data_IF_948789620020
#
_entry.id   IF_948789620020
#
_cell.length_a   1.000
_cell.length_b   1.000
_cell.length_c   1.000
_cell.angle_alpha   90.00
_cell.angle_beta   90.00
_cell.angle_gamma   90.00
#
_symmetry.space_group_name_H-M   'P 1'
#
loop_
_entity.id
_entity.type
_entity.pdbx_description
1 polymer ?
#
# COMPACT_ATOMS: atom_id res chain seq x y z
N UNK A 1 23.48 13.32 -4.99
CA UNK A 1 23.39 14.69 -4.55
C UNK A 1 25.00 15.15 -3.88
N UNK A 2 25.42 14.39 -3.00
CA UNK A 2 26.67 14.93 -2.28
C UNK A 2 27.46 13.53 -2.75
N UNK A 3 27.54 12.59 -3.71
CA UNK A 3 28.17 11.48 -4.15
C UNK A 3 28.45 10.12 -2.84
N UNK A 4 29.72 9.62 -3.69
CA UNK A 4 30.02 8.72 -2.47
C UNK A 4 30.65 9.11 -1.54
N UNK A 5 30.90 7.85 -0.61
CA UNK A 5 31.56 8.49 0.99
C UNK A 5 32.21 9.35 0.55
N UNK A 6 33.24 8.80 -0.21
CA UNK A 6 34.88 9.85 -0.33
C UNK A 6 34.61 11.30 -0.81
N UNK A 7 33.50 11.51 -1.78
CA UNK A 7 32.92 12.60 -1.90
C UNK A 7 32.40 13.59 -0.75
N UNK A 8 31.78 12.68 -0.03
CA UNK A 8 30.55 12.99 0.91
C UNK A 8 31.65 13.79 2.22
N UNK A 9 32.48 12.83 2.31
CA UNK A 9 33.49 13.25 4.08
C UNK A 9 34.71 14.61 3.29
N UNK A 10 34.90 14.98 1.45
CA UNK A 10 35.56 15.68 1.09
C UNK A 10 34.76 17.36 1.29
N UNK A 11 33.60 16.98 0.59
CA UNK A 11 32.15 18.25 0.64
C UNK A 11 32.44 18.53 2.29
N UNK A 12 32.00 17.54 2.98
CA UNK A 12 31.81 17.82 4.83
C UNK A 12 33.22 18.63 5.67
N UNK A 13 34.66 18.48 4.85
CA UNK A 13 35.53 19.13 4.93
C UNK A 13 35.69 20.62 4.42
N UNK A 14 35.47 20.49 3.29
CA UNK A 14 35.74 21.66 3.15
C UNK A 14 35.15 22.88 3.34
N UNK A 15 35.61 24.10 3.39
CA UNK A 15 34.73 25.31 3.71
C UNK A 15 34.05 25.90 2.89
N UNK A 16 32.75 26.46 3.80
CA UNK A 16 31.59 27.25 3.30
C UNK A 16 31.89 28.17 1.75
N UNK A 17 31.59 27.47 1.10
CA UNK A 17 31.39 28.04 -0.38
C UNK A 17 30.15 27.66 -1.38
N UNK A 18 29.38 28.62 -2.10
CA UNK A 18 28.53 28.32 -3.19
C UNK A 18 28.05 26.62 -3.41
N UNK A 19 29.05 26.18 -4.07
CA UNK A 19 28.77 24.52 -4.46
C UNK A 19 28.29 23.82 -3.19
N UNK A 20 28.91 23.90 -1.59
CA UNK A 20 28.76 23.60 -0.30
C UNK A 20 27.69 24.09 -0.13
N UNK A 21 27.22 24.83 -0.44
CA UNK A 21 25.60 25.27 0.42
C UNK A 21 24.49 25.00 -1.10
N UNK A 22 24.83 24.70 -2.08
CA UNK A 22 24.01 24.43 -3.28
C UNK A 22 23.70 22.98 -2.75
N UNK A 23 24.25 22.06 -2.65
CA UNK A 23 24.40 20.74 -2.27
C UNK A 23 23.91 20.18 -1.28
N UNK A 24 23.71 21.11 0.11
CA UNK A 24 23.45 21.23 1.41
C UNK A 24 21.76 20.87 1.05
N UNK A 25 21.43 22.72 0.16
CA UNK A 25 20.14 22.76 0.19
C UNK A 25 19.28 22.07 -0.84
N UNK A 26 19.93 21.70 -1.54
CA UNK A 26 18.81 20.79 -2.40
C UNK A 26 18.99 19.15 -1.79
N UNK A 27 19.87 18.54 -1.18
CA UNK A 27 19.49 17.83 -0.01
C UNK A 27 18.34 17.72 0.90
N UNK A 28 18.95 18.38 1.59
CA UNK A 28 17.61 19.35 2.91
C UNK A 28 16.12 19.38 2.09
N UNK A 29 16.28 19.98 1.11
CA UNK A 29 14.82 20.74 0.56
C UNK A 29 14.64 18.66 0.14
N UNK A 30 14.88 18.35 -0.82
CA UNK A 30 14.57 16.76 -1.31
C UNK A 30 14.01 15.62 0.03
N UNK A 31 14.82 16.04 1.41
CA UNK A 31 14.38 15.20 2.75
C UNK A 31 13.19 15.76 2.52
N UNK A 32 13.03 17.19 2.66
CA UNK A 32 11.42 17.78 3.63
C UNK A 32 10.79 17.11 2.24
N UNK A 33 10.87 17.52 1.28
CA UNK A 33 10.20 16.77 0.12
C UNK A 33 9.60 15.79 0.01
N UNK A 34 10.42 14.53 0.09
CA UNK A 34 10.03 13.60 0.42
C UNK A 34 9.23 12.95 1.19
N UNK A 35 9.37 13.93 3.02
CA UNK A 35 9.18 14.43 4.57
C UNK A 35 7.45 14.14 4.19
N UNK A 36 7.21 15.17 3.54
CA UNK A 36 6.13 16.05 2.90
C UNK A 36 5.53 15.13 2.35
N UNK A 37 5.76 14.33 1.31
CA UNK A 37 4.93 13.26 0.40
C UNK A 37 4.50 12.22 1.06
N UNK A 38 5.28 11.30 2.10
CA UNK A 38 4.92 10.68 3.01
C UNK A 38 3.91 10.81 3.84
N UNK A 39 4.06 11.78 4.93
CA UNK A 39 3.13 12.48 5.74
C UNK A 39 1.86 12.87 4.86
N UNK A 40 1.76 13.63 3.73
CA UNK A 40 0.73 13.61 3.17
C UNK A 40 0.04 12.57 2.43
N UNK A 41 0.67 11.49 1.79
CA UNK A 41 -0.30 10.10 1.25
C UNK A 41 -0.58 9.02 2.22
N UNK A 42 -0.07 9.06 3.25
CA UNK A 42 -0.58 9.07 4.93
C UNK A 42 -2.00 9.06 5.09
N UNK A 43 -2.09 10.50 5.08
CA UNK A 43 -3.16 11.45 5.39
C UNK A 43 -4.23 11.03 4.68
N UNK A 44 -3.93 11.25 3.21
CA UNK A 44 -4.46 10.60 2.45
C UNK A 44 -5.60 9.27 1.82
N UNK A 45 -5.01 8.81 2.66
CA UNK A 45 -5.20 7.28 2.55
C UNK A 45 -6.46 7.12 3.69
N UNK A 46 -6.71 8.11 4.69
CA UNK A 46 -7.55 7.71 5.68
C UNK A 46 -8.77 8.86 5.36
N UNK A 47 -9.39 9.84 4.66
CA UNK A 47 -9.67 11.21 4.07
C UNK A 47 -10.10 10.95 2.56
N UNK A 48 -11.12 11.95 1.73
CA UNK A 48 -10.77 11.95 0.89
C UNK A 48 -9.72 13.06 0.63
N UNK A 49 -9.09 12.35 -0.48
CA UNK A 49 -8.16 12.55 -1.01
C UNK A 49 -8.23 14.31 -2.06
N UNK A 50 -9.10 14.68 -2.57
CA UNK A 50 -8.87 15.42 -3.62
C UNK A 50 -9.65 17.02 -2.42
N UNK A 51 -10.89 16.49 -1.84
CA UNK A 51 -11.04 17.78 -0.59
C UNK A 51 -10.29 17.80 0.26
N UNK A 52 -9.22 16.92 1.12
CA UNK A 52 -8.13 17.77 2.09
C UNK A 52 -7.23 18.28 1.08
N UNK A 53 -6.81 18.18 -0.23
CA UNK A 53 -5.72 18.54 -0.79
C UNK A 53 -6.40 20.20 -1.03
N UNK A 54 -7.50 20.47 -1.40
CA UNK A 54 -8.14 21.78 -1.53
C UNK A 54 -8.27 22.07 -0.27
N UNK A 55 -8.46 21.80 0.55
CA UNK A 55 -8.67 22.45 2.57
C UNK A 55 -7.64 22.74 3.04
N UNK A 56 -6.25 21.80 2.53
CA UNK A 56 -4.77 22.16 3.19
C UNK A 56 -4.23 23.60 2.17
N UNK A 57 -4.61 23.61 1.07
CA UNK A 57 -4.54 24.27 0.11
C UNK A 57 -4.79 25.85 0.45
N UNK A 58 -6.43 25.78 1.38
CA UNK A 58 -6.91 26.91 1.04
C UNK A 58 -6.87 27.20 2.82
N UNK A 59 -6.00 26.80 3.74
CA UNK A 59 -6.17 26.89 5.04
C UNK A 59 -6.82 26.30 6.21
N UNK A 60 -8.16 25.65 5.27
CA UNK A 60 -9.18 25.38 6.20
C UNK A 60 -9.19 23.95 6.47
N UNK A 61 -8.40 23.13 6.17
CA UNK A 61 -8.06 21.57 6.69
C UNK A 61 -8.37 21.49 8.47
N UNK A 62 -9.03 20.14 8.68
CA UNK A 62 -9.19 19.85 9.91
C UNK A 62 -7.60 20.31 10.99
N UNK A 63 -7.33 20.87 12.39
CA UNK A 63 -6.16 20.81 12.87
C UNK A 63 -5.30 19.90 12.53
N UNK A 64 -6.24 18.72 13.29
CA UNK A 64 -5.46 17.06 13.17
C UNK A 64 -4.68 16.61 11.80
N UNK A 65 -5.14 17.21 10.72
CA UNK A 65 -4.87 16.80 9.38
C UNK A 65 -3.53 17.29 9.22
N UNK A 66 -3.37 19.09 10.07
CA UNK A 66 -1.57 19.14 10.04
C UNK A 66 -0.67 19.02 10.22
N UNK A 67 -1.28 18.84 11.82
CA UNK A 67 -0.79 17.90 12.83
C UNK A 67 0.17 16.89 12.63
N UNK A 68 -0.56 15.78 12.02
CA UNK A 68 -0.31 14.55 11.83
C UNK A 68 0.93 14.26 10.51
N UNK A 69 0.22 15.11 9.67
CA UNK A 69 1.18 15.77 8.40
C UNK A 69 2.71 15.68 8.82
N UNK A 70 2.48 17.25 9.81
CA UNK A 70 3.80 17.81 10.38
C UNK A 70 4.40 16.84 11.25
N UNK A 71 3.96 15.87 11.73
CA UNK A 71 4.79 14.81 12.64
C UNK A 71 5.49 14.01 11.59
N UNK A 72 4.55 13.18 10.93
CA UNK A 72 4.89 12.35 10.44
C UNK A 72 5.79 13.25 8.93
N UNK A 73 6.03 14.22 8.52
CA UNK A 73 6.87 14.84 7.84
C UNK A 73 8.10 14.78 8.96
N UNK A 74 7.89 15.94 9.79
CA UNK A 74 9.30 15.91 10.53
C UNK A 74 9.84 14.64 11.12
N UNK A 75 9.29 13.64 11.52
CA UNK A 75 9.93 12.18 11.94
C UNK A 75 11.06 11.72 10.51
N UNK A 76 9.88 11.55 9.68
CA UNK A 76 10.95 11.29 7.82
C UNK A 76 12.19 11.62 8.23
N UNK A 77 11.93 13.14 8.09
CA UNK A 77 12.83 14.34 7.59
C UNK A 77 14.20 14.03 8.81
N UNK A 78 13.76 13.83 10.10
CA UNK A 78 14.91 13.71 10.99
C UNK A 78 15.38 12.07 11.21
N UNK A 79 14.80 10.98 10.39
CA UNK A 79 15.13 9.90 10.22
C UNK A 79 16.34 9.72 9.23
N UNK A 80 15.43 10.22 7.96
CA UNK A 80 16.03 10.08 6.38
C UNK A 80 17.48 10.79 7.06
N UNK A 81 17.06 11.95 7.22
CA UNK A 81 18.08 13.58 6.70
C UNK A 81 19.19 13.34 7.68
N UNK A 82 19.05 13.34 8.80
CA UNK A 82 19.72 13.26 10.14
C UNK A 82 20.23 11.69 10.76
N UNK A 83 19.66 11.32 11.06
CA UNK A 83 19.83 9.64 11.58
C UNK A 83 20.71 8.37 10.65
N UNK A 84 20.03 8.72 9.16
CA UNK A 84 20.28 7.88 8.21
C UNK A 84 20.68 6.26 8.66
N UNK A 85 21.73 5.93 8.18
CA UNK A 85 22.15 4.44 8.65
C UNK A 85 21.91 4.20 10.06
N UNK A 86 22.00 5.06 10.98
CA UNK A 86 21.41 4.69 12.45
C UNK A 86 20.31 4.20 12.96
N UNK A 87 19.50 4.44 12.17
CA UNK A 87 17.91 4.11 12.05
C UNK A 87 17.65 3.12 11.77
N UNK A 88 18.68 2.20 10.63
CA UNK A 88 18.76 1.07 10.17
C UNK A 88 19.41 0.52 11.09
N UNK A 89 20.63 0.43 11.58
CA UNK A 89 21.39 -0.08 12.35
C UNK A 89 20.57 -0.61 14.17
N UNK A 90 20.05 0.37 14.37
CA UNK A 90 19.99 0.18 16.26
C UNK A 90 18.07 0.28 16.04
N UNK A 91 17.41 1.08 15.61
CA UNK A 91 15.67 1.11 15.67
C UNK A 91 15.08 0.32 14.95
N UNK A 92 15.55 0.07 13.35
CA UNK A 92 15.01 -0.48 12.46
C UNK A 92 14.81 -2.27 12.99
N UNK A 93 13.72 -2.84 12.87
CA UNK A 93 13.42 -4.33 13.34
C UNK A 93 13.46 -5.17 12.12
N UNK A 94 13.48 -4.02 10.98
CA UNK A 94 13.87 -4.71 9.38
C UNK A 94 15.12 -5.64 9.03
N UNK A 95 16.21 -5.31 9.50
CA UNK A 95 17.22 -6.18 9.41
C UNK A 95 17.61 -7.34 9.95
N UNK A 96 16.95 -7.46 11.44
CA UNK A 96 16.59 -8.59 12.26
C UNK A 96 15.55 -9.42 11.92
N UNK A 97 14.38 -8.90 11.59
CA UNK A 97 13.57 -9.88 10.42
C UNK A 97 13.87 -10.09 9.13
N UNK A 98 14.99 -9.53 8.28
CA UNK A 98 15.56 -9.87 7.11
C UNK A 98 16.24 -11.22 7.24
N UNK A 99 17.08 -10.81 8.60
CA UNK A 99 17.93 -12.47 9.12
C UNK A 99 17.52 -13.20 9.16
N UNK A 100 16.50 -13.49 9.50
CA UNK A 100 15.15 -14.90 10.05
C UNK A 100 14.72 -15.12 8.90
N UNK A 101 14.55 -14.65 7.67
CA UNK A 101 13.95 -14.67 6.18
C UNK A 101 15.23 -15.51 5.30
N UNK A 102 16.23 -15.28 5.71
CA UNK A 102 17.66 -15.87 4.73
C UNK A 102 17.51 -17.43 4.74
N UNK A 103 18.09 -18.53 4.05
CA UNK A 103 18.43 -19.51 4.16
C UNK A 103 19.48 -19.66 3.13
N UNK A 104 20.11 -20.87 3.75
CA UNK A 104 21.49 -21.47 2.88
C UNK A 104 21.79 -21.30 1.70
N UNK A 105 20.37 -21.24 0.50
CA UNK A 105 20.49 -21.01 -1.02
C UNK A 105 19.99 -19.54 -1.32
N UNK A 106 19.75 -18.61 -0.18
CA UNK A 106 19.63 -16.92 -0.25
C UNK A 106 20.74 -16.39 -0.70
N UNK A 107 20.96 -15.87 -2.16
CA UNK A 107 22.35 -15.06 -2.51
C UNK A 107 22.22 -13.77 -1.72
N UNK A 108 23.89 -14.13 -1.04
CA UNK A 108 23.89 -12.66 -0.08
C UNK A 108 25.41 -12.09 -0.55
N UNK A 109 25.99 -11.02 -0.25
CA UNK A 109 27.08 -10.63 -0.42
C UNK A 109 27.88 -11.10 0.59
N UNK A 110 28.92 -12.22 0.12
CA UNK A 110 30.23 -12.93 0.72
C UNK A 110 32.00 -12.84 0.46
N UNK A 111 32.28 -12.61 1.29
CA UNK A 111 33.64 -13.22 1.23
C UNK A 111 34.18 -13.99 1.55
N UNK A 112 35.05 -14.78 0.02
CA UNK A 112 35.74 -15.93 0.08
C UNK A 112 37.12 -15.71 0.80
N UNK A 113 36.59 -16.10 2.53
CA UNK A 113 37.89 -16.29 3.19
C UNK A 113 38.78 -17.77 3.09
N UNK A 114 38.42 -18.44 2.39
CA UNK A 114 39.33 -19.63 1.92
C UNK A 114 39.81 -19.68 1.25
N UNK A 115 39.85 -18.29 -0.28
CA UNK A 115 40.94 -18.14 -0.98
C UNK A 115 41.17 -16.68 -0.80
N UNK A 116 41.12 -16.07 0.07
CA UNK A 116 41.12 -14.65 0.24
C UNK A 116 42.49 -14.91 1.44
N UNK A 117 42.35 -15.48 2.50
CA UNK A 117 43.25 -15.84 3.76
C UNK A 117 44.12 -16.72 3.92
N UNK A 118 45.45 -16.44 4.27
CA UNK A 118 45.73 -15.34 4.79
C UNK A 118 46.13 -13.82 4.20
N UNK A 119 45.19 -12.83 4.52
CA UNK A 119 45.22 -11.55 3.72
C UNK A 119 46.60 -10.73 3.81
N UNK A 120 47.07 -10.17 3.35
CA UNK A 120 48.87 -9.46 3.66
C UNK A 120 49.41 -8.68 1.88
N UNK A 121 50.43 -8.84 1.65
CA UNK A 121 50.90 -8.02 0.36
C UNK A 121 50.83 -9.45 -0.58
N UNK A 122 50.84 -8.90 -1.74
CA UNK A 122 50.74 -9.55 -2.68
C UNK A 122 51.78 -10.49 -3.23
N UNK A 123 53.11 -9.91 -3.04
CA UNK A 123 54.20 -10.48 -3.05
C UNK A 123 54.65 -11.42 -2.23
N UNK A 124 54.17 -11.48 -0.93
CA UNK A 124 54.46 -12.52 0.20
C UNK A 124 54.09 -13.67 -0.23
N UNK A 125 55.01 -14.73 -0.85
CA UNK A 125 54.15 -15.91 -1.02
C UNK A 125 53.23 -16.66 0.28
N UNK A 126 52.52 -17.55 -0.18
CA UNK A 126 51.59 -18.01 1.40
C UNK A 126 50.30 -17.30 1.49
N UNK A 127 50.44 -15.63 1.11
CA UNK A 127 49.21 -14.97 1.42
C UNK A 127 47.91 -14.99 0.58
N UNK A 128 46.73 -15.09 0.88
CA UNK A 128 45.67 -15.50 -0.06
C UNK A 128 45.41 -14.30 -0.98
N UNK A 129 44.49 -14.62 -1.59
CA UNK A 129 43.96 -13.14 -2.61
C UNK A 129 43.64 -11.82 -2.19
N UNK A 130 43.31 -11.89 -0.95
CA UNK A 130 43.31 -10.82 -0.34
C UNK A 130 44.57 -9.77 0.28
N UNK A 131 44.69 -8.47 -0.50
CA UNK A 131 45.87 -7.83 -0.10
C UNK A 131 45.41 -6.89 0.73
N UNK A 132 44.75 -6.78 2.07
CA UNK A 132 44.11 -6.24 2.62
C UNK A 132 43.91 -4.52 2.41
N UNK A 133 43.92 -4.40 1.18
CA UNK A 133 43.52 -2.86 0.66
C UNK A 133 42.70 -1.93 0.91
N UNK A 134 41.54 -2.61 2.17
CA UNK A 134 40.76 -1.77 2.70
C UNK A 134 40.01 -1.06 1.81
N UNK A 135 39.92 -1.49 0.62
CA UNK A 135 38.63 -0.86 -0.10
C UNK A 135 37.44 -1.10 -0.02
N UNK A 136 37.25 -2.39 -0.04
CA UNK A 136 35.57 -3.10 0.37
C UNK A 136 34.75 -1.86 1.72
N UNK A 137 35.88 -1.98 2.25
CA UNK A 137 35.59 -1.04 3.55
C UNK A 137 35.07 0.12 3.75
N UNK A 138 36.04 1.22 2.54
CA UNK A 138 36.15 2.23 2.53
C UNK A 138 34.93 2.75 1.46
N UNK A 139 34.11 2.08 1.04
CA UNK A 139 33.27 2.05 -0.05
C UNK A 139 31.69 1.63 0.48
N UNK A 140 32.12 0.80 1.43
CA UNK A 140 30.55 0.83 2.31
C UNK A 140 30.04 2.22 2.88
N UNK A 141 28.82 1.82 2.51
CA UNK A 141 27.98 2.98 3.41
C UNK A 141 27.59 2.71 4.81
N UNK A 142 27.23 1.72 4.96
CA UNK A 142 27.38 1.08 6.55
C UNK A 142 28.23 1.28 7.41
N UNK A 143 29.48 1.60 6.97
CA UNK A 143 30.67 1.14 7.95
C UNK A 143 31.24 0.36 7.86
N UNK A 144 30.74 -1.20 7.30
CA UNK A 144 31.09 -2.51 8.05
C UNK A 144 31.84 -3.13 7.19
N UNK A 145 33.01 -4.19 7.75
CA UNK A 145 33.80 -4.88 7.53
C UNK A 145 33.40 -6.06 6.55
N UNK A 146 32.86 -6.10 5.30
CA UNK A 146 32.70 -7.75 4.46
C UNK A 146 33.44 -9.22 4.92
N UNK A 147 35.09 -8.69 5.75
CA UNK A 147 35.91 -10.15 5.45
C UNK A 147 35.65 -10.60 6.98
N UNK A 148 34.87 -9.92 8.04
CA UNK A 148 34.21 -10.03 9.08
C UNK A 148 32.91 -11.45 9.43
N UNK A 149 32.64 -10.95 7.73
CA UNK A 149 31.71 -11.75 7.35
C UNK A 149 29.82 -11.47 7.53
N UNK A 150 29.28 -12.19 7.38
CA UNK A 150 27.64 -11.39 6.77
C UNK A 150 27.20 -10.91 8.22
N UNK A 151 27.50 -9.25 7.91
CA UNK A 151 26.79 -8.42 9.32
C UNK A 151 25.39 -7.69 9.15
N UNK A 152 24.38 -7.49 9.71
CA UNK A 152 23.05 -7.34 10.37
C UNK A 152 22.80 -5.61 9.15
N UNK A 153 23.99 -5.11 9.92
CA UNK A 153 24.41 -3.79 8.69
C UNK A 153 24.02 -3.37 7.15
N UNK A 154 24.42 -5.21 7.35
CA UNK A 154 24.51 -5.20 5.74
C UNK A 154 23.50 -4.76 4.05
N UNK A 155 23.07 -3.77 3.77
CA UNK A 155 21.96 -3.49 2.68
C UNK A 155 22.41 -4.12 1.48
N UNK A 156 23.10 -5.29 0.97
CA UNK A 156 23.56 -6.35 0.51
C UNK A 156 23.53 -4.99 -1.59
N UNK A 157 24.44 -3.75 -1.23
CA UNK A 157 24.52 -2.94 -2.55
C UNK A 157 24.88 -2.92 -3.35
N UNK A 158 25.92 -3.94 -3.56
CA UNK A 158 27.17 -4.68 -4.21
C UNK A 158 28.29 -3.58 -4.27
N UNK A 159 28.29 -2.74 -4.08
CA UNK A 159 29.42 -1.59 -4.22
C UNK A 159 31.28 -2.17 -3.43
N UNK A 160 30.69 -2.86 -2.27
CA UNK A 160 32.14 -3.94 -1.57
C UNK A 160 32.89 -4.81 -2.98
N UNK A 161 31.66 -5.46 -3.66
CA UNK A 161 32.39 -6.33 -5.12
C UNK A 161 33.05 -5.88 -6.12
N UNK A 162 32.46 -4.50 -6.61
CA UNK A 162 32.81 -3.94 -7.69
C UNK A 162 33.94 -3.04 -7.57
N UNK A 163 34.39 -2.38 -5.84
CA UNK A 163 35.47 -2.14 -5.70
C UNK A 163 36.79 -2.99 -5.05
N UNK A 164 35.89 -4.32 -4.97
CA UNK A 164 37.43 -5.44 -4.92
C UNK A 164 37.53 -6.05 -6.22
N UNK A 165 36.44 -6.28 -6.97
CA UNK A 165 37.01 -6.30 -8.46
C UNK A 165 37.80 -5.67 -9.05
N UNK A 166 37.82 -4.57 -9.22
CA UNK A 166 38.39 -3.15 -9.60
C UNK A 166 39.85 -3.30 -9.10
N UNK A 167 40.19 -3.99 -8.03
CA UNK A 167 41.50 -3.90 -7.18
C UNK A 167 42.14 -5.12 -7.30
N UNK A 168 41.09 -6.86 -7.57
CA UNK A 168 41.65 -8.02 -8.19
C UNK A 168 41.87 -7.54 -10.00
N UNK A 169 41.57 -6.87 -10.89
CA UNK A 169 41.80 -6.59 -12.01
C UNK A 169 43.32 -5.97 -11.81
N UNK A 170 43.54 -4.99 -11.16
CA UNK A 170 44.62 -4.35 -11.31
C UNK A 170 45.98 -5.29 -10.89
N UNK A 171 45.92 -6.10 -10.08
CA UNK A 171 46.75 -6.75 -9.08
C UNK A 171 46.76 -8.53 -10.59
N UNK A 172 46.37 -8.01 -11.02
CA UNK A 172 46.56 -9.36 -11.84
C UNK A 172 45.76 -10.91 -11.28
N UNK A 173 44.84 -10.70 -10.25
CA UNK A 173 44.26 -11.64 -9.54
C UNK A 173 43.12 -11.95 -9.62
N UNK A 174 42.29 -13.27 -9.46
CA UNK A 174 41.08 -13.86 -9.76
C UNK A 174 39.71 -12.79 -9.20
N UNK A 175 38.74 -12.66 -10.18
CA UNK A 175 37.97 -11.35 -9.72
C UNK A 175 37.46 -12.20 -8.98
N UNK A 176 35.99 -11.55 -8.42
CA UNK A 176 34.76 -12.26 -7.62
C UNK A 176 35.57 -12.84 -5.84
N UNK A 177 36.41 -12.08 -5.27
CA UNK A 177 36.68 -12.58 -3.75
C UNK A 177 35.89 -12.06 -3.00
N UNK A 178 35.21 -10.99 -3.02
CA UNK A 178 33.54 -10.68 -2.62
C UNK A 178 32.42 -11.04 -3.87
N UNK A 179 31.68 -11.59 -3.50
CA UNK A 179 30.49 -11.74 -4.48
C UNK A 179 28.98 -11.56 -4.12
N UNK A 180 28.10 -11.68 -4.55
CA UNK A 180 26.97 -12.81 -4.65
C UNK A 180 27.38 -13.88 -4.43
N UNK A 181 26.47 -14.77 -3.29
CA UNK A 181 27.07 -15.84 -3.08
C UNK A 181 26.00 -16.66 -1.79
N UNK A 182 25.50 -18.04 -2.29
CA UNK A 182 24.94 -18.87 -1.59
C UNK A 182 25.94 -19.15 -0.33
N UNK A 183 25.40 -19.55 1.07
CA UNK A 183 25.82 -20.83 1.60
C UNK A 183 25.98 -22.28 1.12
N UNK A 184 25.24 -22.44 0.59
CA UNK A 184 25.75 -23.41 -0.11
C UNK A 184 26.78 -23.82 -1.08
N UNK A 185 27.10 -22.85 -1.96
CA UNK A 185 27.94 -22.37 -2.77
C UNK A 185 29.25 -22.13 -2.35
N UNK A 186 29.62 -21.86 -0.93
CA UNK A 186 31.20 -21.97 0.27
C UNK A 186 31.36 -23.73 0.03
N UNK A 187 30.15 -24.44 0.19
CA UNK A 187 30.58 -26.02 0.43
C UNK A 187 31.03 -26.35 -0.88
N UNK A 188 30.58 -26.00 -1.58
CA UNK A 188 31.13 -26.23 -3.42
C UNK A 188 32.70 -26.06 -3.74
N UNK A 189 32.89 -24.47 -3.26
CA UNK A 189 33.71 -24.08 -4.04
C UNK A 189 34.83 -24.65 -3.08
N UNK A 190 35.07 -24.79 -1.81
CA UNK A 190 35.64 -25.77 -0.94
C UNK A 190 36.04 -26.85 -1.43
N UNK A 191 35.09 -27.52 -1.81
CA UNK A 191 35.69 -28.86 -2.33
C UNK A 191 36.19 -28.97 -3.86
N UNK A 192 36.55 -27.75 -4.27
CA UNK A 192 36.80 -27.74 -5.80
C UNK A 192 36.06 -27.69 -6.51
N UNK A 193 34.95 -27.60 -6.10
CA UNK A 193 33.57 -27.75 -8.04
C UNK A 193 33.31 -26.17 -7.89
N UNK A 194 32.98 -26.25 -9.06
CA UNK A 194 32.13 -24.67 -9.21
C UNK A 194 30.92 -23.97 -8.61
N UNK A 195 30.91 -23.07 -7.91
CA UNK A 195 29.59 -22.24 -7.03
C UNK A 195 28.76 -22.80 -8.43
N UNK A 196 27.01 -23.27 -7.81
CA UNK A 196 25.79 -23.01 -8.66
C UNK A 196 25.68 -21.82 -9.61
N UNK A 197 24.86 -21.87 -10.44
CA UNK A 197 24.23 -20.69 -11.48
C UNK A 197 23.62 -19.57 -10.63
N UNK A 198 23.40 -18.70 -10.78
CA UNK A 198 22.71 -17.51 -9.49
C UNK A 198 21.15 -18.05 -10.21
N UNK A 199 20.68 -18.59 -11.24
CA UNK A 199 19.68 -19.16 -11.68
C UNK A 199 18.99 -20.21 -11.02
N UNK A 200 19.83 -21.27 -10.57
CA UNK A 200 19.50 -22.40 -9.89
C UNK A 200 18.91 -22.57 -8.28
N UNK A 201 19.55 -21.10 -7.61
CA UNK A 201 18.87 -20.55 -6.30
C UNK A 201 17.70 -19.42 -6.61
N UNK A 202 17.65 -18.97 -7.86
CA UNK A 202 16.59 -18.23 -7.75
C UNK A 202 14.98 -19.06 -8.44
N UNK A 203 15.09 -19.83 -9.22
CA UNK A 203 14.15 -20.90 -9.51
C UNK A 203 14.09 -22.51 -8.72
N UNK A 204 13.86 -22.29 -7.68
CA UNK A 204 14.01 -23.41 -6.55
C UNK A 204 12.34 -23.53 -6.29
N UNK A 205 11.61 -24.81 -6.25
CA UNK A 205 10.56 -25.31 -6.12
C UNK A 205 10.24 -24.30 -5.02
N UNK A 206 10.98 -23.84 -3.69
CA UNK A 206 9.86 -22.99 -2.74
C UNK A 206 9.62 -21.47 -3.28
N UNK A 207 11.00 -21.14 -3.56
CA UNK A 207 10.53 -19.45 -4.39
C UNK A 207 9.74 -20.06 -5.59
N UNK A 208 9.96 -20.54 -6.31
CA UNK A 208 8.80 -20.38 -7.59
C UNK A 208 6.91 -20.90 -6.58
N UNK A 209 6.91 -21.50 -5.48
CA UNK A 209 5.83 -21.48 -5.14
C UNK A 209 5.39 -20.21 -4.31
N UNK A 210 6.01 -20.10 -3.85
CA UNK A 210 5.64 -18.30 -3.58
C UNK A 210 5.02 -17.60 -4.21
N UNK A 211 6.59 -17.17 -5.51
CA UNK A 211 5.68 -16.42 -6.25
C UNK A 211 4.25 -16.73 -7.06
N UNK A 212 4.42 -18.08 -7.71
CA UNK A 212 2.92 -18.36 -7.92
C UNK A 212 1.63 -17.89 -6.70
N UNK A 213 1.91 -18.16 -5.49
CA UNK A 213 0.53 -18.02 -4.88
C UNK A 213 0.61 -16.46 -4.87
N UNK A 214 1.72 -15.35 -4.43
CA UNK A 214 1.18 -14.44 -4.55
C UNK A 214 0.87 -13.56 -5.92
N UNK A 215 1.74 -14.30 -6.65
CA UNK A 215 0.73 -13.61 -8.20
C UNK A 215 -0.59 -14.05 -8.01
N UNK A 216 -1.20 -15.37 -7.65
CA UNK A 216 -1.89 -15.42 -7.83
C UNK A 216 -3.34 -14.83 -6.45
N UNK A 217 -3.19 -14.78 -5.80
CA UNK A 217 -3.42 -13.35 -5.19
C UNK A 217 -3.42 -12.18 -5.57
N UNK A 218 -2.43 -11.48 -6.54
CA UNK A 218 -2.67 -10.51 -7.22
C UNK A 218 -3.49 -10.80 -8.25
N UNK A 219 -3.62 -11.53 -8.59
CA UNK A 219 -4.30 -11.88 -9.88
C UNK A 219 -5.54 -12.08 -9.59
N UNK A 220 -6.42 -12.68 -8.83
CA UNK A 220 -7.34 -12.41 -7.86
C UNK A 220 -8.07 -11.16 -7.42
N UNK A 221 -7.32 -10.47 -6.64
CA UNK A 221 -7.60 -8.94 -6.77
C UNK A 221 -7.84 -8.48 -7.54
N UNK A 222 -7.26 -8.14 -8.86
CA UNK A 222 -7.53 -8.15 -10.18
C UNK A 222 -8.50 -8.19 -10.50
N UNK A 223 -8.99 -9.61 -10.99
CA UNK A 223 -10.03 -10.21 -11.58
C UNK A 223 -11.42 -9.60 -10.44
N UNK A 224 -10.87 -9.50 -8.94
CA UNK A 224 -12.53 -9.57 -7.85
C UNK A 224 -12.50 -7.74 -8.11
N UNK A 225 -11.29 -6.60 -8.22
CA UNK A 225 -11.85 -5.40 -9.14
C UNK A 225 -13.00 -5.03 -10.50
N UNK A 226 -12.40 -5.90 -11.10
CA UNK A 226 -13.01 -5.86 -12.40
C UNK A 226 -14.86 -6.88 -12.83
N UNK A 227 -14.75 -7.68 -11.47
CA UNK A 227 -16.05 -7.85 -11.12
C UNK A 227 -17.16 -7.40 -9.94
N UNK A 228 -16.28 -7.00 -9.32
CA UNK A 228 -16.68 -5.50 -7.89
C UNK A 228 -18.03 -4.88 -8.80
N UNK A 229 -18.97 -5.13 -8.38
CA UNK A 229 -20.23 -4.23 -8.73
C UNK A 229 -20.41 -2.77 -8.52
N UNK A 230 -20.43 -1.66 -9.60
CA UNK A 230 -20.54 -0.77 -9.72
C UNK A 230 -21.26 0.51 -8.67
N UNK A 231 -22.48 -0.59 -8.18
CA UNK A 231 -23.56 -0.14 -7.10
C UNK A 231 -23.77 -1.16 -6.22
N UNK A 232 -24.06 -0.59 -4.89
CA UNK A 232 -24.44 -0.96 -3.77
C UNK A 232 -25.23 -0.69 -3.40
N UNK A 233 -26.86 -1.73 -2.94
CA UNK A 233 -28.14 -1.13 -2.00
C UNK A 233 -28.10 -2.06 -0.79
N UNK A 234 -28.22 -1.45 0.56
CA UNK A 234 -28.85 -2.02 0.91
C UNK A 234 -30.14 -1.69 1.75
N UNK A 235 -31.06 -2.57 2.52
CA UNK A 235 -32.45 -1.70 2.49
C UNK A 235 -32.54 -2.48 4.11
N UNK A 236 -33.36 -1.22 4.76
CA UNK A 236 -33.30 -2.50 6.02
C UNK A 236 -34.88 -1.61 6.82
N UNK A 237 -35.76 -2.25 6.90
CA UNK A 237 -36.58 -1.84 7.37
C UNK A 237 -36.83 -1.51 8.69
N UNK A 238 -37.07 -0.61 8.91
CA UNK A 238 -37.73 0.09 10.38
C UNK A 238 -38.50 -0.48 10.95
N UNK A 239 -37.90 -0.78 12.43
CA UNK A 239 -39.14 -1.69 12.90
C UNK A 239 -39.75 -0.84 14.73
N UNK A 240 -39.00 0.19 14.60
CA UNK A 240 -39.64 1.17 15.83
C UNK A 240 -39.70 2.71 15.22
N UNK A 241 -41.87 2.82 15.35
CA UNK A 241 -42.63 1.43 14.84
C UNK A 241 -42.62 0.75 13.77
N UNK A 242 -43.19 -0.46 13.97
CA UNK A 242 -43.11 -1.54 12.44
C UNK A 242 -44.50 -0.41 11.24
N UNK A 243 -45.41 0.03 12.08
CA UNK A 243 -46.20 0.92 10.97
C UNK A 243 -46.85 1.98 11.63
N UNK A 244 -47.29 2.72 11.13
CA UNK A 244 -47.73 3.81 11.45
C UNK A 244 -49.21 4.18 10.38
N UNK A 245 -50.48 4.70 11.20
CA UNK A 245 -51.52 4.54 10.82
C UNK A 245 -51.35 5.96 10.69
N UNK A 246 -52.19 6.74 8.97
CA UNK A 246 -52.31 8.15 8.78
C UNK A 246 -53.47 8.48 9.05
N UNK A 247 -54.13 10.00 8.93
CA UNK A 247 -55.50 10.37 9.58
C UNK A 247 -56.00 9.86 8.22
N UNK A 248 -55.81 9.43 7.34
CA UNK A 248 -57.11 8.83 6.25
C UNK A 248 -57.00 7.42 6.05
N UNK A 249 -56.53 6.88 7.46
CA UNK A 249 -56.73 5.56 7.92
C UNK A 249 -56.00 4.65 7.04
N UNK A 250 -54.88 4.71 5.92
CA UNK A 250 -53.52 4.33 5.30
C UNK A 250 -52.71 4.00 6.04
N UNK A 251 -51.95 3.03 5.90
CA UNK A 251 -50.75 2.14 6.72
C UNK A 251 -49.94 2.56 6.19
N UNK A 252 -48.64 3.20 6.71
CA UNK A 252 -46.91 3.37 6.22
C UNK A 252 -46.50 2.67 6.59
N UNK A 253 -44.93 1.84 6.00
CA UNK A 253 -44.30 1.25 6.69
C UNK A 253 -42.69 2.19 5.84
N UNK A 254 -41.98 1.92 6.80
CA UNK A 254 -40.57 2.75 6.33
C UNK A 254 -38.94 1.87 6.41
N UNK A 255 -38.63 2.35 5.48
CA UNK A 255 -37.35 1.36 4.93
C UNK A 255 -35.99 2.33 4.99
N UNK A 256 -34.90 2.30 5.74
CA UNK A 256 -33.57 2.70 5.10
C UNK A 256 -32.91 2.54 4.47
N UNK A 257 -32.62 2.91 3.48
CA UNK A 257 -31.83 3.10 1.79
C UNK A 257 -30.64 3.39 2.03
N UNK A 258 -29.37 2.40 2.40
CA UNK A 258 -28.30 2.95 1.88
C UNK A 258 -27.81 2.56 0.40
N UNK A 259 -27.47 4.04 -0.41
CA UNK A 259 -27.08 3.82 -1.87
C UNK A 259 -26.00 4.42 -1.75
N UNK A 260 -24.96 3.46 -2.36
CA UNK A 260 -23.43 3.33 -2.34
C UNK A 260 -23.09 3.39 -3.94
N UNK A 261 -23.36 4.59 -4.09
CA UNK A 261 -22.44 4.86 -5.33
C UNK A 261 -21.00 5.26 -5.82
N UNK A 262 -20.15 3.85 -6.46
CA UNK A 262 -18.94 3.29 -6.96
C UNK A 262 -18.19 3.73 -8.01
N UNK A 263 -19.45 4.57 -9.29
CA UNK A 263 -18.65 5.69 -9.96
C UNK A 263 -18.07 6.96 -9.50
N UNK A 264 -17.21 7.55 -10.47
CA UNK A 264 -16.56 8.36 -10.63
C UNK A 264 -17.45 9.62 -10.85
N UNK A 265 -18.51 9.55 -11.07
CA UNK A 265 -19.90 10.55 -11.54
C UNK A 265 -20.78 10.22 -10.44
N UNK A 266 -21.90 11.63 -10.56
CA UNK A 266 -23.08 11.49 -9.74
C UNK A 266 -23.88 10.58 -10.90
N UNK A 267 -24.83 10.41 -9.80
CA UNK A 267 -25.51 9.18 -10.45
C UNK A 267 -27.07 8.87 -10.03
N UNK A 268 -28.05 8.91 -10.74
CA UNK A 268 -30.00 9.12 -10.35
C UNK A 268 -30.11 7.90 -9.92
N UNK A 269 -30.80 7.42 -9.09
CA UNK A 269 -31.90 6.11 -8.52
C UNK A 269 -32.97 6.34 -8.55
N UNK A 270 -33.76 5.75 -9.43
CA UNK A 270 -35.38 5.37 -8.27
C UNK A 270 -35.35 4.36 -7.96
N UNK A 271 -36.66 3.85 -7.57
CA UNK A 271 -37.49 3.25 -7.08
C UNK A 271 -38.87 2.72 -7.19
N UNK A 272 -38.99 1.12 -7.20
CA UNK A 272 -40.28 0.79 -7.81
C UNK A 272 -40.26 -0.51 -6.71
N UNK A 273 -41.79 -0.62 -6.26
CA UNK A 273 -42.44 -1.61 -5.95
C UNK A 273 -43.10 -2.73 -6.35
N UNK A 274 -43.27 -3.84 -6.64
CA UNK A 274 -43.54 -4.74 -6.31
C UNK A 274 -44.26 -5.70 -5.82
N UNK A 275 -45.72 -6.07 -6.10
CA UNK A 275 -46.66 -6.90 -4.69
C UNK A 275 -47.49 -7.06 -5.52
N UNK A 276 -48.75 -8.04 -5.07
CA UNK A 276 -49.75 -8.65 -5.05
C UNK A 276 -50.69 -7.36 -5.14
N UNK A 277 -50.25 -6.50 -3.68
CA UNK A 277 -50.69 -5.31 -3.28
C UNK A 277 -50.75 -3.92 -4.45
N UNK A 278 -51.27 -3.06 -4.50
CA UNK A 278 -51.20 -1.77 -4.62
C UNK A 278 -50.62 -1.01 -3.43
N UNK A 279 -49.50 -0.31 -3.97
CA UNK A 279 -48.42 0.10 -2.67
C UNK A 279 -47.93 2.04 -3.36
N UNK A 280 -48.37 2.80 -2.77
CA UNK A 280 -47.78 4.54 -3.17
C UNK A 280 -46.63 4.50 -2.09
N UNK A 281 -45.67 4.62 -3.19
CA UNK A 281 -43.94 4.79 -2.60
C UNK A 281 -43.75 6.34 -2.75
N UNK A 282 -43.57 6.72 -1.69
CA UNK A 282 -43.20 8.26 -1.44
C UNK A 282 -41.51 8.63 -0.46
N UNK A 283 -40.72 9.23 -1.30
CA UNK A 283 -39.33 9.41 -0.33
C UNK A 283 -39.11 10.38 0.23
N UNK A 284 -38.73 10.51 1.69
CA UNK A 284 -38.07 11.68 2.36
C UNK A 284 -37.67 13.07 1.65
N UNK A 285 -38.31 14.05 1.86
CA UNK A 285 -37.72 14.98 1.50
C UNK A 285 -37.00 15.27 0.03
N UNK A 286 -37.80 14.19 -0.67
CA UNK A 286 -37.57 14.38 -1.96
C UNK A 286 -39.25 14.77 -2.94
N UNK A 287 -39.01 15.54 -4.26
CA UNK A 287 -40.57 15.19 -4.75
C UNK A 287 -40.81 14.71 -6.12
N UNK A 288 -40.30 13.38 -6.02
CA UNK A 288 -40.39 12.19 -6.81
C UNK A 288 -39.89 10.84 -6.08
N UNK A 289 -40.02 10.29 -7.00
CA UNK A 289 -38.89 8.65 -6.96
C UNK A 289 -37.79 8.88 -7.55
N UNK A 290 -36.74 9.79 -7.10
CA UNK A 290 -35.74 9.80 -7.82
C UNK A 290 -34.37 10.72 -6.59
N UNK A 291 -33.27 9.92 -6.60
CA UNK A 291 -32.49 10.37 -5.66
C UNK A 291 -31.16 10.74 -6.40
N UNK A 292 -30.53 11.69 -6.73
CA UNK A 292 -29.28 12.12 -6.77
C UNK A 292 -28.07 11.42 -5.47
N UNK A 293 -26.97 10.41 -6.11
CA UNK A 293 -26.01 10.24 -5.29
C UNK A 293 -24.96 10.42 -5.62
N UNK A 294 -23.72 11.26 -5.15
CA UNK A 294 -22.83 12.07 -5.66
C UNK A 294 -21.55 10.42 -5.79
N UNK A 295 -20.86 11.37 -7.11
CA UNK A 295 -19.66 10.25 -7.08
C UNK A 295 -19.10 10.04 -5.69
N UNK A 296 -18.66 8.59 -5.86
CA UNK A 296 -17.78 8.05 -4.81
C UNK A 296 -18.51 8.26 -3.07
N UNK A 297 -19.50 8.63 -3.09
CA UNK A 297 -20.37 8.99 -1.46
C UNK A 297 -21.32 7.30 -1.41
N UNK A 298 -21.66 7.94 -0.23
CA UNK A 298 -23.11 6.33 0.16
C UNK A 298 -24.11 7.53 0.63
N UNK A 299 -25.30 7.71 -0.06
CA UNK A 299 -26.70 8.48 0.79
C UNK A 299 -27.48 7.41 1.45
N UNK A 300 -27.93 8.02 2.54
CA UNK A 300 -28.80 7.41 3.32
C UNK A 300 -30.39 8.01 3.00
N UNK A 301 -31.07 7.33 2.06
CA UNK A 301 -32.23 7.75 1.83
C UNK A 301 -33.46 7.15 2.71
N UNK A 302 -34.70 7.67 3.03
CA UNK A 302 -35.98 6.98 3.91
C UNK A 302 -36.60 6.41 2.92
N UNK A 303 -37.37 5.75 2.70
CA UNK A 303 -38.35 5.16 1.64
C UNK A 303 -39.46 4.94 2.38
N UNK A 304 -40.71 5.02 2.19
CA UNK A 304 -42.23 5.25 2.89
C UNK A 304 -42.70 4.00 1.68
N UNK A 305 -43.42 3.65 2.67
CA UNK A 305 -44.55 2.42 1.46
C UNK A 305 -45.54 2.69 2.24
N UNK A 306 -46.79 2.75 1.52
CA UNK A 306 -47.89 3.17 2.16
C UNK A 306 -48.52 2.16 1.49
N UNK A 307 -49.98 1.62 2.02
CA UNK A 307 -50.99 0.77 1.55
C UNK A 307 -52.07 1.95 1.72
N UNK A 308 -52.98 1.93 0.84
CA UNK A 308 -54.18 2.42 1.04
C UNK A 308 -55.18 1.84 2.27
N UNK A 309 -56.42 2.98 2.77
CA UNK A 309 -56.95 2.82 3.63
C UNK A 309 -57.86 0.98 3.08
N UNK A 310 -58.18 0.49 4.10
CA UNK A 310 -58.73 -0.80 3.35
C UNK A 310 -58.09 -1.64 2.12
N UNK A 311 -57.48 -1.72 1.71
CA UNK A 311 -56.25 -2.28 1.08
C UNK A 311 -55.94 -3.67 1.48
N UNK A 312 -55.68 -4.59 0.77
CA UNK A 312 -55.82 -6.05 1.55
C UNK A 312 -54.32 -6.21 2.12
N UNK A 313 -53.10 -5.15 2.17
CA UNK A 313 -52.47 -4.98 2.40
C UNK A 313 -52.47 -4.23 3.66
N UNK A 314 -53.00 -3.10 4.12
CA UNK A 314 -53.44 -2.36 4.86
C UNK A 314 -54.05 -3.29 6.17
N UNK A 315 -55.01 -3.96 5.69
CA UNK A 315 -55.44 -5.43 6.67
C UNK A 315 -54.48 -6.40 7.28
N UNK A 316 -53.88 -7.07 6.34
CA UNK A 316 -53.02 -8.33 6.24
C UNK A 316 -52.12 -7.98 7.85
N UNK A 317 -51.48 -8.63 8.20
CA UNK A 317 -50.88 -8.38 9.30
C UNK A 317 -49.21 -8.12 8.46
N UNK A 318 -49.10 -9.14 7.25
CA UNK A 318 -47.90 -9.28 6.64
C UNK A 318 -48.06 -9.07 5.19
N UNK A 319 -47.35 -8.07 4.35
CA UNK A 319 -47.29 -8.93 2.83
C UNK A 319 -45.98 -8.73 2.25
N UNK A 320 -45.75 -9.90 1.22
CA UNK A 320 -44.30 -9.79 0.54
C UNK A 320 -44.10 -8.69 -0.51
N UNK A 321 -43.16 -7.99 -0.24
CA UNK A 321 -42.97 -6.84 -1.16
C UNK A 321 -41.50 -7.19 -1.41
N UNK A 322 -41.24 -6.82 -3.23
CA UNK A 322 -40.17 -6.83 -3.35
C UNK A 322 -39.80 -5.11 -3.77
N UNK A 323 -38.95 -4.66 -3.61
CA UNK A 323 -38.48 -3.29 -4.21
C UNK A 323 -37.44 -2.89 -4.27
N UNK A 324 -37.32 -2.60 -5.81
CA UNK A 324 -36.47 -2.51 -7.16
C UNK A 324 -35.58 -1.03 -6.84
N UNK A 325 -34.75 -0.83 -6.98
CA UNK A 325 -33.95 -0.49 -7.27
C UNK A 325 -32.92 -0.26 -8.45
N UNK A 326 -33.01 1.24 -9.15
CA UNK A 326 -32.37 1.00 -10.92
C UNK A 326 -31.56 2.34 -11.16
N UNK A 327 -30.64 2.04 -10.90
CA UNK A 327 -29.39 3.27 -11.36
C UNK A 327 -30.01 3.82 -13.03
N UNK A 328 -30.48 4.85 -13.25
CA UNK A 328 -30.70 5.89 -14.45
C UNK A 328 -29.07 6.63 -14.91
N UNK A 329 -28.26 6.19 -14.26
CA UNK A 329 -27.36 6.76 -14.87
C UNK A 329 -27.24 8.37 -14.62
N UNK A 330 -26.39 9.34 -15.77
CA UNK A 330 -26.48 10.45 -16.28
C UNK A 330 -27.03 10.55 -17.45
N UNK A 331 -27.05 11.75 -18.11
CA UNK A 331 -27.60 11.90 -19.78
C UNK A 331 -26.04 11.48 -20.41
N UNK A 332 -25.15 11.60 -19.85
CA UNK A 332 -23.24 11.47 -20.36
C UNK A 332 -22.95 10.08 -20.13
N UNK A 333 -23.54 9.17 -18.95
CA UNK A 333 -23.36 8.01 -18.58
C UNK A 333 -24.81 7.11 -18.39
N UNK A 334 -25.60 6.65 -19.28
CA UNK A 334 -26.59 6.19 -19.23
C UNK A 334 -26.24 5.27 -17.87
N UNK A 335 -27.29 4.41 -17.13
CA UNK A 335 -26.87 3.78 -16.30
C UNK A 335 -28.26 2.19 -16.22
N UNK A 336 -28.26 1.18 -16.21
CA UNK A 336 -28.57 0.13 -16.64
C UNK A 336 -28.77 -0.83 -15.18
N UNK A 337 -28.09 -0.97 -14.18
CA UNK A 337 -28.18 -1.44 -13.48
C UNK A 337 -29.05 -1.48 -12.81
N UNK A 338 -29.87 -2.75 -12.64
CA UNK A 338 -31.08 -3.02 -11.65
C UNK A 338 -31.50 -4.29 -10.46
N UNK A 339 -31.68 -3.80 -9.21
CA UNK A 339 -31.20 -4.58 -8.09
C UNK A 339 -32.70 -4.57 -7.42
N UNK A 340 -33.06 -5.43 -7.04
CA UNK A 340 -33.68 -6.23 -5.59
C UNK A 340 -33.70 -6.32 -4.79
N UNK A 341 -34.75 -6.24 -3.83
CA UNK A 341 -34.31 -7.19 -2.17
C UNK A 341 -35.88 -7.46 -2.10
N UNK A 342 -36.26 -8.28 -1.99
CA UNK A 342 -37.59 -9.06 -0.87
C UNK A 342 -37.42 -8.60 0.52
N UNK A 343 -38.39 -8.03 0.63
CA UNK A 343 -39.06 -7.67 2.28
C UNK A 343 -40.06 -7.18 2.25
N UNK A 344 -40.66 -7.19 3.55
CA UNK A 344 -42.07 -7.51 3.89
C UNK A 344 -42.99 -5.95 4.66
N UNK A 345 -44.23 -5.85 3.98
CA UNK A 345 -45.00 -4.64 4.70
C UNK A 345 -45.91 -5.17 5.72
N UNK A 346 -45.84 -4.32 6.83
CA UNK A 346 -46.53 -4.72 7.91
C UNK A 346 -47.57 -4.05 7.80
N UNK A 347 -49.14 -4.31 7.70
CA UNK A 347 -50.23 -3.70 7.83
C UNK A 347 -51.05 -3.88 9.54
N UNK A 348 -52.68 -3.76 9.90
CA UNK A 348 -52.57 -3.65 11.42
C UNK A 348 -52.50 -4.92 11.90
N UNK A 349 -53.34 -6.09 10.65
CA UNK A 349 -53.11 -7.33 11.40
C UNK A 349 -54.06 -7.86 12.50
N UNK A 350 -55.68 -7.21 12.14
CA UNK A 350 -56.35 -7.46 12.79
C UNK A 350 -57.27 -8.98 12.97
#
# INVERSE_FOLDING_TARGET
MEGDRNARLRLHRQKWNLEKLRKRLVKWSVWLLIGLATGGAWVFYFTDAPTLLQNLIQGTAHPVAYITMAILTATTFVFGGFAREQICIYACPWPRIQAAMVDEDTLTIGYRDWRGEPRGKASVEGNGDCIDCMACVNVCPMGIDIRDGQQMACITCGLCIDACNDTMAKIGKPLNLISYMALTDEVRERAGQPAKSVWSHVFRPRTIMYTVLWAGIGIALVVALFLRASIDVSVTPVRNPMFVTLSDGSIRNTYDLRLRNKHGEDRWFTFAASSEAGFVLTLDGAPGLQVLVPANTTKTQRLFVTAPAFSLAAEAARTDLRLWIQDLGTEAAPGNDRMYHDTVFNGKGE
#
